data_IF_473959572283
#
_entry.id   IF_473959572283
#
_cell.length_a   1.000
_cell.length_b   1.000
_cell.length_c   1.000
_cell.angle_alpha   90.00
_cell.angle_beta   90.00
_cell.angle_gamma   90.00
#
_symmetry.space_group_name_H-M   'P 1'
#
loop_
_entity.id
_entity.type
_entity.pdbx_description
1 polymer ?
#
# COMPACT_ATOMS: atom_id res chain seq x y z
N UNK A 1 -8.13 5.97 15.72
CA UNK A 1 -6.33 6.28 15.60
C UNK A 1 -6.83 6.32 14.07
N UNK A 2 -6.81 5.66 13.29
CA UNK A 2 -6.14 5.60 11.60
C UNK A 2 -7.33 6.55 10.93
N UNK A 3 -9.00 6.84 11.53
CA UNK A 3 -9.72 7.58 11.21
C UNK A 3 -9.18 9.58 11.19
N UNK A 4 -8.62 9.35 12.45
CA UNK A 4 -8.13 10.66 12.42
C UNK A 4 -6.47 10.91 11.63
N UNK A 5 -5.79 9.74 10.96
CA UNK A 5 -4.90 9.98 9.63
C UNK A 5 -5.40 10.36 8.51
N UNK A 6 -6.77 9.48 8.43
CA UNK A 6 -7.02 9.42 7.13
C UNK A 6 -8.04 10.58 7.13
N UNK A 7 -8.78 11.50 7.88
CA UNK A 7 -8.93 13.10 7.89
C UNK A 7 -8.12 14.18 8.25
N UNK A 8 -7.06 13.56 8.69
CA UNK A 8 -5.54 14.86 7.98
C UNK A 8 -4.95 14.54 6.97
N UNK A 9 -5.17 13.83 6.36
CA UNK A 9 -4.38 13.63 5.27
C UNK A 9 -5.41 14.17 4.27
N UNK A 10 -6.89 13.77 3.94
CA UNK A 10 -7.90 14.41 3.55
C UNK A 10 -7.96 16.05 3.84
N UNK A 11 -7.76 16.22 4.90
CA UNK A 11 -7.82 17.99 5.03
C UNK A 11 -6.38 18.83 4.07
N UNK A 12 -5.51 17.92 4.02
CA UNK A 12 -4.43 18.54 3.52
C UNK A 12 -4.50 18.28 2.25
N UNK A 13 -5.18 17.24 1.43
CA UNK A 13 -5.50 17.09 -0.02
C UNK A 13 -6.31 18.35 -0.62
N UNK A 14 -7.45 18.48 0.41
CA UNK A 14 -8.82 19.18 0.27
C UNK A 14 -7.76 21.06 -0.16
N UNK A 15 -6.44 21.05 0.68
CA UNK A 15 -6.54 22.11 1.23
C UNK A 15 -5.20 22.66 -0.30
N UNK A 16 -4.57 21.70 -0.36
CA UNK A 16 -3.05 21.81 -1.43
C UNK A 16 -4.13 20.98 -2.93
N UNK A 17 -5.09 20.52 -3.06
CA UNK A 17 -5.47 19.96 -4.60
C UNK A 17 -4.55 19.16 -5.34
N UNK A 18 -4.75 18.54 -6.20
CA UNK A 18 -3.80 17.62 -7.42
C UNK A 18 -2.70 18.29 -7.39
N UNK A 19 -1.17 17.55 -7.55
CA UNK A 19 -0.07 18.32 -7.73
C UNK A 19 0.00 19.17 -9.06
N UNK A 20 0.57 19.94 -9.47
CA UNK A 20 0.75 21.12 -10.15
C UNK A 20 1.87 20.49 -10.99
N UNK A 21 2.34 20.89 -12.33
CA UNK A 21 4.03 20.89 -12.89
C UNK A 21 4.89 22.17 -12.52
N UNK A 22 4.41 22.61 -11.25
CA UNK A 22 5.09 23.88 -10.92
C UNK A 22 5.88 23.33 -9.98
N UNK A 23 5.49 21.71 -9.12
CA UNK A 23 6.51 20.89 -8.45
C UNK A 23 7.58 20.24 -9.00
N UNK A 24 8.52 20.27 -8.40
CA UNK A 24 9.74 19.57 -9.65
C UNK A 24 9.55 18.26 -9.82
N UNK A 25 8.83 17.02 -8.58
CA UNK A 25 8.38 15.91 -8.73
C UNK A 25 7.02 15.70 -9.86
N UNK A 26 6.33 16.30 -10.41
CA UNK A 26 5.66 16.58 -10.82
C UNK A 26 5.58 17.44 -12.51
N UNK A 27 6.87 18.06 -12.33
CA UNK A 27 7.10 18.66 -13.83
C UNK A 27 6.50 17.99 -15.27
N UNK A 28 6.91 16.11 -15.08
CA UNK A 28 6.87 15.80 -16.59
C UNK A 28 5.42 14.83 -16.64
N UNK A 29 4.58 14.66 -15.34
CA UNK A 29 4.21 14.34 -15.07
C UNK A 29 2.45 14.69 -15.05
N UNK A 30 1.46 14.58 -15.86
CA UNK A 30 0.31 15.44 -16.23
C UNK A 30 -0.69 14.69 -14.45
N UNK A 31 -1.61 15.58 -14.20
CA UNK A 31 -2.26 14.97 -12.71
C UNK A 31 -4.08 15.41 -13.23
N UNK A 32 -4.05 15.39 -14.77
CA UNK A 32 -5.35 15.90 -15.30
C UNK A 32 -6.35 14.60 -15.40
N UNK A 33 -5.73 13.61 -15.32
CA UNK A 33 -6.28 12.20 -15.44
C UNK A 33 -6.98 11.89 -14.46
N UNK A 34 -6.83 12.06 -12.92
CA UNK A 34 -6.61 11.87 -11.60
C UNK A 34 -8.27 12.33 -11.18
N UNK A 35 -8.58 14.04 -12.13
CA UNK A 35 -10.00 14.23 -12.13
C UNK A 35 -10.97 13.32 -12.01
N UNK A 36 -11.16 12.39 -12.57
CA UNK A 36 -11.75 11.79 -13.85
C UNK A 36 -12.21 10.90 -12.91
N UNK A 37 -12.15 9.92 -11.53
CA UNK A 37 -12.32 8.98 -11.12
C UNK A 37 -12.69 9.56 -9.61
N UNK A 38 -14.08 9.17 -9.57
CA UNK A 38 -15.17 9.72 -8.48
C UNK A 38 -15.39 9.12 -7.21
N UNK A 39 -15.07 7.66 -7.53
CA UNK A 39 -15.17 7.36 -6.19
C UNK A 39 -13.67 5.80 -5.98
N UNK A 40 -13.61 5.58 -4.33
CA UNK A 40 -12.88 4.45 -4.27
C UNK A 40 -13.97 3.42 -4.71
N UNK A 41 -12.95 2.33 -4.65
CA UNK A 41 -13.53 0.91 -5.03
C UNK A 41 -13.63 0.22 -3.52
N UNK A 42 -14.94 0.02 -3.50
CA UNK A 42 -15.28 -1.29 -2.34
C UNK A 42 -14.95 -2.29 -2.34
N UNK A 43 -13.97 -2.99 -1.60
CA UNK A 43 -13.84 -4.78 -1.48
C UNK A 43 -14.98 -5.81 -2.80
N UNK A 44 -13.74 -5.87 -3.85
CA UNK A 44 -14.90 -7.09 -4.93
C UNK A 44 -13.48 -7.83 -4.20
N UNK A 45 -13.94 -8.80 -3.78
CA UNK A 45 -13.60 -10.54 -3.90
C UNK A 45 -13.93 -11.69 -4.78
N UNK A 46 -12.77 -11.08 -6.14
CA UNK A 46 -13.25 -12.23 -6.78
C UNK A 46 -11.81 -13.31 -7.10
N UNK A 47 -12.24 -14.31 -7.22
CA UNK A 47 -11.38 -15.65 -7.21
C UNK A 47 -10.34 -15.20 -8.72
N UNK A 48 -9.14 -14.78 -8.70
CA UNK A 48 -8.65 -14.44 -10.29
C UNK A 48 -7.58 -15.70 -9.85
N UNK A 49 -6.99 -16.83 -11.00
CA UNK A 49 -6.55 -17.33 -11.27
C UNK A 49 -4.76 -16.68 -11.93
N UNK A 50 -3.62 -16.13 -10.96
CA UNK A 50 -2.70 -15.74 -11.13
C UNK A 50 -1.57 -16.19 -10.86
N UNK A 51 -0.58 -15.69 -10.83
CA UNK A 51 0.45 -16.75 -11.43
C UNK A 51 1.22 -16.45 -9.96
N UNK A 52 1.34 -17.83 -9.15
CA UNK A 52 1.99 -17.53 -7.45
C UNK A 52 3.28 -18.73 -7.73
N UNK A 53 4.38 -17.84 -7.52
CA UNK A 53 6.04 -18.85 -6.95
C UNK A 53 5.75 -18.73 -5.77
N UNK A 54 6.71 -19.26 -5.28
CA UNK A 54 6.86 -19.26 -3.49
C UNK A 54 7.85 -18.16 -3.24
N UNK A 55 8.18 -16.93 -3.78
CA UNK A 55 8.88 -15.91 -3.71
C UNK A 55 8.23 -14.70 -3.89
N UNK A 56 6.96 -14.44 -4.62
CA UNK A 56 5.97 -13.98 -4.72
C UNK A 56 4.77 -13.55 -3.65
N UNK A 57 4.46 -12.07 -2.97
CA UNK A 57 3.26 -11.75 -2.27
C UNK A 57 2.41 -11.17 -2.99
N UNK A 58 1.61 -11.89 -3.19
CA UNK A 58 0.68 -10.88 -4.25
C UNK A 58 -0.62 -10.35 -3.39
N UNK A 59 -1.12 -9.28 -4.35
CA UNK A 59 -1.62 -8.61 -4.16
C UNK A 59 -2.93 -8.37 -4.83
N UNK A 60 -3.99 -7.94 -4.71
CA UNK A 60 -4.95 -7.63 -5.30
C UNK A 60 -5.75 -7.07 -5.04
N UNK A 61 -6.16 -6.01 -5.91
CA UNK A 61 -7.08 -4.42 -5.39
C UNK A 61 -6.47 -3.82 -4.52
N UNK A 62 -5.69 -4.34 -3.53
CA UNK A 62 -4.41 -3.49 -2.87
C UNK A 62 -4.75 -4.63 -1.46
N UNK A 63 -5.44 -5.65 -1.58
CA UNK A 63 -5.52 -6.51 -0.86
C UNK A 63 -4.33 -7.64 -0.38
N UNK A 64 -3.96 -8.28 0.05
CA UNK A 64 -2.84 -9.49 0.66
C UNK A 64 -3.52 -10.89 -0.10
N UNK A 65 -2.75 -11.51 -0.78
CA UNK A 65 -3.51 -12.80 -1.06
C UNK A 65 -3.03 -13.94 -0.18
N UNK A 66 -3.88 -14.54 0.55
CA UNK A 66 -4.16 -15.52 1.73
C UNK A 66 -2.90 -16.44 1.21
N UNK A 67 -3.37 -17.04 0.04
CA UNK A 67 -3.29 -18.15 -0.38
C UNK A 67 -1.38 -17.95 -1.12
N UNK A 68 -1.11 -16.93 -1.49
CA UNK A 68 -0.19 -16.70 -1.79
C UNK A 68 0.87 -16.68 -0.54
N UNK A 69 0.37 -15.59 0.43
CA UNK A 69 0.95 -16.31 2.10
C UNK A 69 1.39 -16.86 2.68
N UNK A 70 0.46 -18.16 2.72
CA UNK A 70 0.65 -19.43 2.39
C UNK A 70 1.88 -20.10 1.81
N UNK A 71 1.99 -20.10 0.58
CA UNK A 71 2.86 -20.76 -0.13
C UNK A 71 4.27 -19.82 -0.28
N UNK A 72 4.06 -18.51 0.35
CA UNK A 72 5.14 -17.69 0.40
C UNK A 72 6.84 -18.93 1.10
N UNK A 73 8.01 -19.22 0.40
CA UNK A 73 9.28 -19.81 1.24
C UNK A 73 9.31 -19.45 2.59
N UNK A 74 9.27 -17.72 2.99
CA UNK A 74 9.53 -17.34 4.21
C UNK A 74 8.29 -16.63 5.19
N UNK A 75 7.64 -17.15 4.95
CA UNK A 75 5.77 -16.89 5.56
C UNK A 75 6.67 -16.91 6.86
N UNK A 76 7.41 -18.54 7.59
CA UNK A 76 7.68 -18.60 8.74
C UNK A 76 8.43 -17.45 9.30
N UNK A 77 9.21 -16.45 8.56
CA UNK A 77 9.46 -15.13 9.06
C UNK A 77 9.11 -13.89 9.00
N UNK A 78 7.79 -14.07 9.19
CA UNK A 78 6.67 -12.52 8.70
C UNK A 78 5.72 -13.09 9.87
N UNK A 79 5.53 -12.05 10.42
CA UNK A 79 4.23 -11.33 11.10
C UNK A 79 3.34 -10.65 9.93
N UNK A 80 2.48 -11.14 9.81
CA UNK A 80 1.28 -9.93 8.99
C UNK A 80 -0.04 -9.64 9.92
N UNK A 81 -0.39 -8.59 9.90
CA UNK A 81 -1.60 -7.69 10.87
C UNK A 81 -1.90 -6.63 9.81
N UNK A 82 -3.83 -6.87 9.26
CA UNK A 82 -4.05 -5.55 9.08
C UNK A 82 -4.13 -4.74 9.52
N UNK A 83 -3.53 -3.23 8.66
CA UNK A 83 -3.11 -1.87 8.81
C UNK A 83 -4.22 -1.80 10.03
N UNK A 84 -5.41 -1.68 10.31
CA UNK A 84 -6.19 -1.11 10.96
C UNK A 84 -5.56 -1.28 12.34
N UNK A 85 -5.29 -2.99 12.48
CA UNK A 85 -4.49 -3.57 14.13
C UNK A 85 -3.04 -3.04 14.34
N UNK A 86 -2.76 -2.06 13.74
CA UNK A 86 -1.34 -1.67 14.13
C UNK A 86 -1.36 -0.12 14.88
N UNK A 87 -0.51 -0.24 16.20
CA UNK A 87 -0.16 0.75 16.34
C UNK A 87 -0.12 1.86 15.56
N UNK A 88 -0.48 3.15 16.26
CA UNK A 88 -0.71 4.28 15.53
C UNK A 88 0.77 4.95 15.28
N UNK A 89 1.78 4.54 16.54
CA UNK A 89 3.14 5.16 16.56
C UNK A 89 4.21 4.24 15.41
N UNK A 90 4.00 3.19 14.34
CA UNK A 90 4.37 2.64 13.46
C UNK A 90 4.15 3.36 12.47
N UNK A 91 2.64 3.32 12.44
CA UNK A 91 1.93 4.26 11.19
C UNK A 91 2.43 5.86 10.58
N UNK A 92 2.98 6.03 11.74
CA UNK A 92 3.38 7.65 11.74
C UNK A 92 4.93 7.42 11.06
N UNK A 93 5.34 7.15 12.16
CA UNK A 93 6.84 7.09 11.56
C UNK A 93 7.55 6.70 10.38
N UNK A 94 6.62 6.16 9.67
CA UNK A 94 6.35 5.36 8.10
C UNK A 94 6.02 6.83 7.05
N UNK A 95 5.22 7.67 7.85
CA UNK A 95 4.34 8.63 6.84
C UNK A 95 4.93 10.21 6.63
N UNK A 96 5.74 10.27 8.01
CA UNK A 96 6.39 11.80 8.14
C UNK A 96 7.54 12.34 7.09
N UNK A 97 7.76 11.36 6.55
CA UNK A 97 8.57 11.83 4.66
C UNK A 97 7.97 11.73 3.97
N UNK A 98 6.48 11.70 4.02
CA UNK A 98 5.67 11.86 2.80
C UNK A 98 4.27 12.70 3.13
N UNK A 99 3.92 13.28 4.12
CA UNK A 99 3.16 13.96 5.08
C UNK A 99 2.45 15.56 3.60
N UNK A 100 4.00 15.71 2.85
CA UNK A 100 3.69 16.71 2.02
C UNK A 100 3.33 16.79 0.82
N UNK A 101 2.76 15.32 0.66
CA UNK A 101 2.44 14.68 -0.80
C UNK A 101 1.04 14.57 -1.23
N UNK A 102 1.02 15.76 -1.97
CA UNK A 102 -0.71 15.49 -1.95
C UNK A 102 -1.50 14.26 -3.07
N UNK A 103 -0.73 13.28 -3.59
CA UNK A 103 -1.17 12.17 -3.98
C UNK A 103 -1.03 11.14 -2.98
N UNK A 104 0.19 10.85 -2.10
CA UNK A 104 0.14 10.50 -0.82
C UNK A 104 -0.83 10.78 0.05
N UNK A 105 -1.39 11.76 0.67
CA UNK A 105 -2.44 12.07 1.32
C UNK A 105 -3.62 11.94 0.48
N UNK A 106 -3.86 11.90 -0.37
CA UNK A 106 -5.29 11.06 -1.49
C UNK A 106 -5.55 9.85 -0.60
N UNK A 107 -4.25 8.91 -0.66
CA UNK A 107 -4.04 7.41 -0.84
C UNK A 107 -4.51 7.48 0.34
N UNK A 108 -3.89 7.80 1.58
CA UNK A 108 -3.79 7.68 2.97
C UNK A 108 -5.61 7.75 3.33
N UNK A 109 -6.06 8.89 2.82
CA UNK A 109 -7.15 9.05 2.51
C UNK A 109 -8.45 8.63 2.65
N UNK A 110 -8.16 7.58 1.37
CA UNK A 110 -8.93 6.55 0.96
C UNK A 110 -9.00 5.08 1.10
N UNK A 111 -7.90 4.68 1.67
CA UNK A 111 -7.67 3.18 1.65
C UNK A 111 -8.49 2.68 2.39
N UNK A 112 -9.02 1.61 2.00
CA UNK A 112 -9.62 0.50 3.09
C UNK A 112 -9.01 -0.90 3.28
N UNK A 113 -7.97 -0.74 2.49
CA UNK A 113 -7.23 -2.13 2.70
C UNK A 113 -5.65 -1.56 3.16
N UNK A 114 -4.97 -2.79 3.91
CA UNK A 114 -3.36 -2.40 3.43
C UNK A 114 -3.07 -3.73 4.45
N UNK A 115 -1.73 -3.77 4.77
CA UNK A 115 -0.89 -4.92 5.60
C UNK A 115 0.27 -4.26 6.01
N UNK A 116 0.22 -4.72 7.61
CA UNK A 116 1.62 -4.43 7.91
C UNK A 116 2.13 -5.44 7.76
N UNK A 117 3.33 -5.76 7.59
CA UNK A 117 4.08 -7.14 7.14
C UNK A 117 5.30 -7.06 7.55
N UNK A 118 5.86 -7.56 8.91
CA UNK A 118 6.82 -7.28 9.65
C UNK A 118 8.00 -8.95 9.56
N UNK A 119 8.98 -8.56 9.08
CA UNK A 119 9.76 -9.66 8.72
C UNK A 119 10.88 -9.45 10.43
N UNK A 120 10.73 -10.84 10.78
CA UNK A 120 11.17 -10.88 12.25
C UNK A 120 12.82 -10.53 12.18
N UNK A 121 13.34 -10.02 13.61
CA UNK A 121 14.94 -9.50 13.71
C UNK A 121 15.82 -11.32 13.01
N UNK A 122 17.15 -10.35 12.70
CA UNK A 122 17.84 -11.23 12.00
C UNK A 122 17.37 -12.19 10.97
N UNK A 123 16.19 -11.70 9.98
CA UNK A 123 16.36 -12.19 9.57
C UNK A 123 17.42 -12.25 7.81
N UNK A 124 17.72 -13.57 7.48
CA UNK A 124 18.37 -13.44 6.23
C UNK A 124 17.74 -13.85 4.86
N UNK A 125 17.65 -13.29 3.61
CA UNK A 125 16.88 -13.92 2.80
C UNK A 125 17.62 -13.30 1.44
N UNK A 126 18.34 -13.93 0.99
CA UNK A 126 19.38 -13.54 -0.54
C UNK A 126 18.86 -13.80 -1.41
N UNK A 127 17.76 -14.23 -0.97
CA UNK A 127 16.67 -14.47 -2.81
C UNK A 127 15.55 -13.39 -2.98
N UNK A 128 15.63 -12.61 -3.95
CA UNK A 128 14.72 -11.78 -4.26
C UNK A 128 13.15 -11.80 -4.23
N UNK A 129 12.73 -11.10 -3.20
CA UNK A 129 10.75 -11.20 -3.10
C UNK A 129 10.54 -10.05 -3.60
N UNK A 130 9.25 -11.09 -4.70
CA UNK A 130 8.76 -10.54 -6.10
C UNK A 130 7.37 -9.84 -4.92
N UNK A 131 6.82 -8.48 -5.01
CA UNK A 131 5.94 -8.08 -4.62
C UNK A 131 4.82 -7.81 -6.06
N UNK A 132 3.95 -8.87 -6.13
CA UNK A 132 2.97 -8.87 -7.50
C UNK A 132 1.63 -7.78 -6.94
N UNK A 133 1.06 -6.79 -7.39
CA UNK A 133 -0.24 -6.20 -7.63
C UNK A 133 -0.59 -5.93 -8.87
N UNK A 134 -2.16 -6.86 -8.76
CA UNK A 134 -3.27 -7.33 -9.69
C UNK A 134 -4.07 -6.27 -9.28
N UNK A 135 -4.63 -5.63 -10.66
CA UNK A 135 -5.84 -4.73 -10.15
C UNK A 135 -6.84 -5.14 -11.29
N UNK A 136 -8.26 -5.73 -11.06
CA UNK A 136 -8.72 -6.22 -11.82
C UNK A 136 -9.37 -5.46 -12.85
N UNK A 137 -9.97 -5.66 -13.99
CA UNK A 137 -10.41 -4.30 -15.05
C UNK A 137 -11.87 -4.16 -14.20
N UNK A 138 -12.88 -4.89 -14.19
CA UNK A 138 -14.29 -4.74 -13.89
C UNK A 138 -14.08 -3.31 -13.28
N UNK A 139 -13.23 -2.53 -12.70
CA UNK A 139 -12.60 -1.12 -11.88
C UNK A 139 -12.36 -0.19 -12.96
N UNK A 140 -12.97 -0.15 -14.02
CA UNK A 140 -11.76 0.98 -15.07
C UNK A 140 -12.03 2.66 -14.64
N UNK A 141 -13.15 2.83 -14.06
CA UNK A 141 -14.16 4.36 -13.47
C UNK A 141 -13.36 4.41 -11.59
N UNK A 142 -12.80 3.19 -11.34
CA UNK A 142 -12.34 3.79 -9.91
C UNK A 142 -10.90 3.69 -9.56
N UNK A 143 -10.79 4.29 -8.32
CA UNK A 143 -9.69 4.48 -7.22
C UNK A 143 -9.43 3.30 -6.48
N UNK A 144 -8.08 2.67 -6.32
CA UNK A 144 -7.92 1.40 -5.87
C UNK A 144 -6.85 2.33 -4.54
N UNK A 145 -7.22 2.25 -3.74
CA UNK A 145 -5.86 2.88 -2.17
C UNK A 145 -5.92 1.89 -1.69
N UNK A 146 -4.32 1.05 -1.40
CA UNK A 146 -3.85 0.26 -0.13
C UNK A 146 -2.96 1.00 0.53
N UNK A 147 -3.06 0.63 1.83
CA UNK A 147 -1.59 1.14 3.14
C UNK A 147 -0.90 -0.04 3.10
N UNK A 148 0.00 -0.38 2.99
CA UNK A 148 1.11 -1.33 3.04
C UNK A 148 2.52 -0.96 3.20
N UNK A 149 2.75 -1.72 4.59
CA UNK A 149 3.74 -1.30 5.27
C UNK A 149 4.68 -2.04 5.72
N UNK A 150 5.65 -2.88 4.97
CA UNK A 150 6.84 -3.21 5.21
C UNK A 150 8.12 -3.28 6.69
N UNK A 151 7.73 -3.92 7.62
CA UNK A 151 9.18 -3.69 8.61
C UNK A 151 10.14 -4.76 8.68
N UNK A 152 11.15 -3.74 8.08
CA UNK A 152 12.50 -4.74 8.47
C UNK A 152 12.66 -4.71 9.71
N UNK A 153 13.32 -5.84 10.34
CA UNK A 153 13.47 -6.38 11.88
C UNK A 153 14.77 -5.95 11.98
N UNK A 154 15.29 -5.49 13.12
CA UNK A 154 17.05 -5.10 13.28
C UNK A 154 17.76 -6.51 13.03
N UNK A 155 18.72 -6.33 12.40
CA UNK A 155 19.77 -7.14 11.95
C UNK A 155 19.41 -7.82 11.25
N UNK A 156 18.30 -7.73 10.13
CA UNK A 156 17.76 -8.20 9.17
C UNK A 156 18.63 -8.10 7.63
N UNK A 157 19.00 -8.68 6.88
CA UNK A 157 19.36 -8.48 5.11
C UNK A 157 18.00 -9.12 4.50
N UNK A 158 17.36 -8.74 3.74
CA UNK A 158 16.28 -8.65 2.70
C UNK A 158 16.65 -8.36 1.51
N UNK A 159 16.47 -9.05 0.16
CA UNK A 159 16.70 -8.65 -1.10
C UNK A 159 15.21 -8.58 -1.45
#
# INVERSE_FOLDING_TARGET
MIDSIKKNSLEFFNTNGLPSKKLENWKFTSSRNFKNFSEPLSNHRESVDFDTDELSLVFINGVLNQESLKNFKFSHLLEVQSIDSVKSKNLLECSDNFLNESMFNLGISEFENGSYISFKKNSVIEEVINIKNYFLKDNEDKRISSFNIFHIGQGSEIS
#
